data_IF_246799748148
#
_entry.id   IF_246799748148
#
_cell.length_a   1.000
_cell.length_b   1.000
_cell.length_c   1.000
_cell.angle_alpha   90.00
_cell.angle_beta   90.00
_cell.angle_gamma   90.00
#
_symmetry.space_group_name_H-M   'P 1'
#
loop_
_entity.id
_entity.type
_entity.pdbx_description
1 polymer ?
#
# COMPACT_ATOMS: atom_id res chain seq x y z
N UNK A 1 17.20 -19.16 11.71
CA UNK A 1 16.93 -17.96 10.77
C UNK A 1 16.76 -18.32 9.68
N UNK A 2 15.68 -17.74 8.91
CA UNK A 2 15.36 -17.91 7.55
C UNK A 2 16.54 -17.18 6.45
N UNK A 3 16.62 -18.04 5.83
CA UNK A 3 17.53 -17.82 4.52
C UNK A 3 16.64 -16.52 3.34
N UNK A 4 16.78 -15.30 3.67
CA UNK A 4 16.37 -14.24 2.41
C UNK A 4 17.39 -14.10 1.23
N UNK A 5 16.88 -14.31 -0.04
CA UNK A 5 16.77 -14.05 -1.17
C UNK A 5 15.91 -13.13 -2.07
N UNK A 6 16.74 -12.46 -2.38
CA UNK A 6 16.39 -11.09 -3.13
C UNK A 6 16.53 -11.63 -4.84
N UNK A 7 15.11 -11.65 -5.40
CA UNK A 7 15.39 -11.83 -6.70
C UNK A 7 15.23 -10.43 -7.57
N UNK A 8 16.42 -9.67 -7.97
CA UNK A 8 16.46 -8.11 -8.46
C UNK A 8 16.53 -8.01 -9.86
N UNK A 9 16.59 -7.47 -10.76
CA UNK A 9 16.77 -6.72 -12.12
C UNK A 9 16.78 -5.21 -12.41
N UNK A 10 16.97 -5.14 -13.87
CA UNK A 10 16.20 -4.20 -14.43
C UNK A 10 14.99 -4.17 -15.15
N UNK A 11 14.63 -2.94 -15.64
CA UNK A 11 12.91 -2.21 -15.81
C UNK A 11 12.76 -3.29 -17.09
N UNK A 12 11.30 -4.35 -17.23
CA UNK A 12 10.69 -4.59 -18.25
C UNK A 12 11.19 -5.53 -19.05
N UNK A 13 10.47 -6.99 -18.96
CA UNK A 13 10.60 -8.48 -19.36
C UNK A 13 12.11 -9.08 -18.89
N UNK A 14 12.88 -8.77 -18.48
CA UNK A 14 14.23 -9.66 -17.99
C UNK A 14 13.87 -10.96 -16.78
N UNK A 15 12.86 -11.02 -17.12
CA UNK A 15 12.12 -12.74 -16.26
C UNK A 15 12.93 -12.81 -14.77
N UNK A 16 12.64 -11.59 -13.86
CA UNK A 16 12.87 -11.31 -12.53
C UNK A 16 11.06 -12.51 -12.15
N UNK A 17 10.30 -11.96 -12.36
CA UNK A 17 9.16 -12.97 -11.57
C UNK A 17 9.41 -14.47 -12.40
N UNK A 18 9.64 -14.83 -13.69
CA UNK A 18 9.96 -16.09 -13.82
C UNK A 18 10.51 -16.51 -12.68
N UNK A 19 12.04 -16.55 -12.92
CA UNK A 19 12.78 -16.83 -12.09
C UNK A 19 12.73 -17.17 -10.68
N UNK A 20 11.79 -16.25 -9.77
CA UNK A 20 12.02 -16.18 -8.27
C UNK A 20 10.67 -17.35 -8.37
N UNK A 21 9.27 -17.44 -9.05
CA UNK A 21 8.67 -18.37 -8.95
C UNK A 21 8.83 -19.53 -9.07
N UNK A 22 9.93 -20.01 -10.77
CA UNK A 22 10.18 -21.29 -10.74
C UNK A 22 11.36 -21.86 -9.21
N UNK A 23 12.15 -20.95 -8.97
CA UNK A 23 13.04 -20.91 -7.78
C UNK A 23 12.47 -21.60 -6.55
N UNK A 24 11.24 -20.34 -6.22
CA UNK A 24 10.66 -20.70 -5.20
C UNK A 24 9.81 -22.33 -4.76
N UNK A 25 9.23 -22.26 -6.32
CA UNK A 25 8.66 -24.15 -6.33
C UNK A 25 9.41 -25.34 -6.76
N UNK A 26 10.69 -25.33 -6.67
CA UNK A 26 11.72 -25.97 -7.28
C UNK A 26 11.92 -26.36 -5.87
N UNK A 27 12.55 -24.84 -5.03
CA UNK A 27 12.81 -25.24 -3.44
C UNK A 27 11.54 -26.12 -2.31
N UNK A 28 10.54 -25.70 -2.82
CA UNK A 28 9.28 -25.98 -2.13
C UNK A 28 8.93 -27.57 -2.11
N UNK A 29 9.26 -28.21 -3.81
CA UNK A 29 9.73 -29.43 -4.61
C UNK A 29 10.44 -30.08 -3.48
N UNK A 30 11.44 -29.80 -3.24
CA UNK A 30 12.69 -30.44 -2.29
C UNK A 30 12.07 -30.83 -0.40
N UNK A 31 11.15 -30.20 -0.03
CA UNK A 31 10.65 -30.26 1.25
C UNK A 31 10.89 -29.48 1.95
N UNK A 32 11.23 -27.95 1.33
CA UNK A 32 11.49 -26.95 2.57
C UNK A 32 10.32 -26.12 2.42
N UNK A 33 10.12 -25.74 3.32
CA UNK A 33 9.09 -24.21 3.24
C UNK A 33 9.46 -23.04 2.72
N UNK A 34 8.61 -22.61 1.88
CA UNK A 34 9.41 -21.65 1.35
C UNK A 34 8.22 -20.34 1.41
N UNK A 35 8.85 -18.80 1.64
CA UNK A 35 7.82 -17.85 1.40
C UNK A 35 8.48 -17.19 0.19
N UNK A 36 7.63 -17.10 -0.91
CA UNK A 36 7.71 -16.66 -1.81
C UNK A 36 6.90 -15.02 -1.69
N UNK A 37 7.63 -14.18 -1.52
CA UNK A 37 6.75 -12.33 -1.71
C UNK A 37 7.01 -11.81 -2.75
N UNK A 38 5.91 -11.32 -3.35
CA UNK A 38 5.83 -10.35 -4.60
C UNK A 38 5.70 -9.15 -4.60
N UNK A 39 6.82 -8.92 -4.30
CA UNK A 39 7.04 -7.43 -3.98
C UNK A 39 7.02 -6.18 -5.46
N UNK A 40 6.41 -6.52 -6.33
CA UNK A 40 5.87 -5.79 -7.44
C UNK A 40 4.42 -5.59 -7.07
N UNK A 41 4.25 -4.83 -6.57
CA UNK A 41 2.62 -4.08 -5.69
C UNK A 41 2.26 -3.57 -7.38
N UNK A 42 2.71 -2.76 -8.01
CA UNK A 42 2.19 -2.55 -9.09
C UNK A 42 1.57 -3.17 -10.20
N UNK A 43 1.84 -4.50 -10.02
CA UNK A 43 1.38 -5.39 -10.71
C UNK A 43 2.17 -6.96 -11.05
N UNK A 44 1.45 -7.03 -9.65
CA UNK A 44 1.82 -8.35 -9.32
C UNK A 44 1.54 -9.36 -9.83
N UNK A 45 2.22 -10.41 -10.26
CA UNK A 45 1.81 -11.23 -11.28
C UNK A 45 2.37 -12.85 -10.79
N UNK A 46 2.94 -12.97 -9.80
CA UNK A 46 3.43 -14.43 -9.57
C UNK A 46 2.45 -15.68 -8.47
N UNK A 47 1.32 -15.48 -8.28
CA UNK A 47 0.02 -16.01 -8.27
C UNK A 47 -0.36 -16.48 -9.28
N UNK A 48 -0.37 -16.22 -9.95
CA UNK A 48 -1.29 -15.93 -11.63
C UNK A 48 0.06 -16.86 -12.43
N UNK A 49 1.68 -16.85 -12.54
CA UNK A 49 2.25 -17.31 -12.94
C UNK A 49 2.43 -18.89 -12.34
N UNK A 50 2.13 -19.04 -11.17
CA UNK A 50 1.59 -20.25 -10.10
C UNK A 50 0.54 -21.04 -10.06
N UNK A 51 -0.43 -20.51 -10.74
CA UNK A 51 -1.90 -20.62 -10.73
C UNK A 51 -2.60 -20.91 -9.55
N UNK A 52 -2.22 -20.30 -8.88
CA UNK A 52 -2.67 -19.99 -7.22
C UNK A 52 -3.68 -19.21 -7.26
N UNK A 53 -5.09 -19.60 -6.62
CA UNK A 53 -6.49 -18.77 -6.40
C UNK A 53 -5.77 -18.26 -5.07
N UNK A 54 -6.01 -16.60 -4.44
CA UNK A 54 -5.45 -15.55 -3.62
C UNK A 54 -6.59 -15.25 -2.97
N UNK A 55 -6.54 -15.09 -1.55
CA UNK A 55 -7.45 -14.78 -0.79
C UNK A 55 -6.85 -13.54 -0.13
N UNK A 56 -7.78 -12.36 -0.20
CA UNK A 56 -7.29 -11.17 0.55
C UNK A 56 -7.06 -11.33 1.73
N UNK A 57 -5.85 -10.59 2.78
CA UNK A 57 -5.56 -10.45 3.78
C UNK A 57 -6.28 -9.39 4.65
N UNK A 58 -5.67 -8.47 3.95
CA UNK A 58 -5.94 -6.85 4.64
C UNK A 58 -5.62 -6.05 3.32
N UNK A 59 -6.63 -4.83 3.99
CA UNK A 59 -6.21 -2.95 3.26
C UNK A 59 -4.86 -2.83 3.97
N UNK A 60 -4.33 -2.08 3.13
CA UNK A 60 -2.90 -1.41 3.02
C UNK A 60 -3.49 -0.04 3.15
N UNK A 61 -3.64 0.88 4.09
CA UNK A 61 -4.29 2.27 4.96
C UNK A 61 -3.31 3.02 5.11
N UNK A 62 -3.53 3.98 5.03
CA UNK A 62 -2.55 5.43 5.41
C UNK A 62 -3.84 6.53 6.14
N UNK A 63 -3.37 7.37 6.86
CA UNK A 63 -4.29 8.53 6.93
C UNK A 63 -5.18 9.29 5.89
N UNK A 64 -6.36 9.38 6.62
CA UNK A 64 -6.91 10.52 5.33
C UNK A 64 -7.57 11.24 6.40
N UNK A 65 -7.80 12.71 6.26
CA UNK A 65 -8.61 13.49 7.17
C UNK A 65 -10.07 13.33 6.72
N UNK A 66 -10.72 13.18 7.63
CA UNK A 66 -12.43 13.37 7.79
C UNK A 66 -12.71 14.80 8.60
N UNK A 67 -13.04 15.41 7.90
CA UNK A 67 -13.54 17.06 7.79
C UNK A 67 -15.35 17.37 8.35
N UNK A 68 -15.21 17.61 9.92
CA UNK A 68 -16.79 18.16 10.35
C UNK A 68 -16.79 19.60 10.02
N UNK A 69 -17.72 19.70 9.21
CA UNK A 69 -18.00 20.77 8.98
C UNK A 69 -19.06 21.75 10.13
N UNK A 70 -19.63 21.36 11.05
CA UNK A 70 -19.86 21.86 12.32
C UNK A 70 -19.08 22.47 13.05
N UNK A 71 -17.70 22.00 13.04
CA UNK A 71 -16.62 22.73 13.91
C UNK A 71 -15.35 23.42 13.24
N UNK A 72 -15.36 23.31 11.56
CA UNK A 72 -14.61 23.85 11.08
C UNK A 72 -14.91 25.62 10.88
N UNK A 73 -14.44 26.48 11.13
CA UNK A 73 -14.12 28.06 10.86
C UNK A 73 -13.83 28.28 9.88
N UNK A 74 -13.72 26.97 8.97
CA UNK A 74 -12.89 27.63 7.56
C UNK A 74 -11.99 28.85 7.17
N UNK A 75 -11.06 28.61 8.58
CA UNK A 75 -10.14 29.39 8.40
C UNK A 75 -8.84 29.17 7.14
N UNK A 76 -8.53 28.18 6.81
CA UNK A 76 -8.07 27.25 5.39
C UNK A 76 -6.02 26.79 6.12
N UNK A 77 -6.10 26.82 7.42
CA UNK A 77 -4.89 26.42 8.05
C UNK A 77 -4.53 25.22 7.65
N UNK A 78 -5.30 24.20 7.50
CA UNK A 78 -5.46 22.65 6.88
C UNK A 78 -4.34 22.93 5.78
N UNK A 79 -4.76 23.75 4.51
CA UNK A 79 -4.33 23.68 3.70
C UNK A 79 -3.30 24.12 3.13
N UNK A 80 -3.12 25.55 3.87
CA UNK A 80 -1.98 25.92 4.08
C UNK A 80 -0.48 24.90 4.38
N UNK A 81 -1.19 24.63 5.49
CA UNK A 81 0.08 23.38 6.01
C UNK A 81 0.56 22.37 5.15
N UNK A 82 -0.66 21.60 4.07
CA UNK A 82 -0.76 20.97 3.54
C UNK A 82 0.41 20.60 2.48
N UNK A 83 1.59 20.00 2.35
CA UNK A 83 2.50 19.87 1.04
C UNK A 83 2.15 19.40 0.05
N UNK A 84 1.34 18.67 0.18
CA UNK A 84 0.78 18.14 -0.92
C UNK A 84 -0.46 19.11 -2.16
N UNK A 85 -0.83 19.93 -1.35
CA UNK A 85 -2.17 20.51 -1.57
C UNK A 85 -3.11 20.21 -1.61
N UNK A 86 -3.20 18.39 -0.97
CA UNK A 86 -4.58 18.00 -1.04
C UNK A 86 -5.46 18.58 -0.21
N UNK A 87 -5.60 19.84 0.35
CA UNK A 87 -6.98 20.91 0.99
C UNK A 87 -6.77 21.70 0.22
N UNK A 88 -8.25 22.09 -0.23
CA UNK A 88 -7.75 23.56 -0.88
C UNK A 88 -9.10 24.21 -0.03
N UNK A 89 -8.53 25.03 0.07
CA UNK A 89 -9.41 26.45 1.15
C UNK A 89 -9.71 27.47 0.35
N UNK A 90 -11.14 28.11 0.25
CA UNK A 90 -11.77 29.04 -0.56
C UNK A 90 -11.96 30.03 0.48
N UNK A 91 -12.09 31.54 0.53
CA UNK A 91 -12.68 32.28 2.03
C UNK A 91 -14.18 32.05 2.06
N UNK A 92 -14.24 31.52 3.30
CA UNK A 92 -15.84 31.45 4.10
C UNK A 92 -16.03 30.30 3.51
N UNK A 93 -15.68 28.84 2.66
CA UNK A 93 -15.91 28.07 2.58
C UNK A 93 -15.11 26.72 3.20
N UNK A 94 -15.92 25.60 3.19
CA UNK A 94 -15.35 24.09 3.63
C UNK A 94 -14.32 23.59 2.51
N UNK A 95 -12.70 23.37 3.38
CA UNK A 95 -11.93 22.74 2.29
C UNK A 95 -12.36 21.48 1.88
N UNK A 96 -11.94 22.10 0.38
CA UNK A 96 -11.69 20.66 -0.40
C UNK A 96 -11.16 19.75 -0.49
N UNK A 97 -11.25 18.00 -0.29
CA UNK A 97 -9.90 17.42 0.41
C UNK A 97 -10.75 16.57 -1.62
N UNK A 98 -8.65 16.67 -1.56
CA UNK A 98 -8.33 15.78 -3.04
C UNK A 98 -7.35 13.97 -2.32
N UNK A 99 -8.55 13.26 -2.09
CA UNK A 99 -7.55 12.17 -1.68
C UNK A 99 -6.51 11.44 -2.62
N UNK A 100 -6.45 11.96 -3.61
CA UNK A 100 -5.53 11.10 -4.84
C UNK A 100 -3.88 12.11 -4.26
N UNK A 101 -4.02 12.83 -3.68
CA UNK A 101 -3.14 14.14 -3.19
C UNK A 101 -2.53 13.80 -2.13
N UNK A 102 -3.65 13.21 -1.38
CA UNK A 102 -3.07 13.03 0.38
C UNK A 102 -1.97 12.16 0.62
N UNK A 103 -0.52 12.36 1.03
CA UNK A 103 0.39 11.58 1.80
C UNK A 103 -0.10 10.67 2.73
N UNK A 104 -1.12 11.33 3.41
CA UNK A 104 -1.12 10.68 4.78
C UNK A 104 -0.48 11.27 5.88
N UNK A 105 0.23 12.33 5.72
CA UNK A 105 1.04 12.92 6.94
C UNK A 105 0.08 13.34 8.12
N UNK A 106 -0.82 13.23 7.71
CA UNK A 106 -1.21 14.19 9.51
C UNK A 106 -1.29 15.54 9.59
N UNK A 107 -0.61 16.59 8.95
CA UNK A 107 -0.37 17.72 9.21
C UNK A 107 -1.73 18.53 9.58
N UNK A 108 -2.65 18.56 8.65
CA UNK A 108 -4.14 19.01 8.82
C UNK A 108 -4.89 18.87 9.52
N UNK A 109 -4.58 17.32 10.73
CA UNK A 109 -5.25 17.10 12.16
C UNK A 109 -4.65 17.78 13.09
N UNK A 110 -3.12 17.85 12.91
CA UNK A 110 -2.03 18.96 13.88
C UNK A 110 -2.42 20.35 13.50
N UNK A 111 -2.48 20.49 13.08
CA UNK A 111 -2.43 22.25 12.94
C UNK A 111 -4.48 22.92 12.98
N UNK A 112 -5.30 22.16 13.27
CA UNK A 112 -6.61 22.20 12.89
C UNK A 112 -6.29 22.65 14.49
N UNK A 113 -6.84 24.10 15.08
CA UNK A 113 -7.17 24.30 16.49
C UNK A 113 -8.66 24.12 16.77
N UNK A 114 -9.35 24.08 16.10
CA UNK A 114 -10.84 23.42 16.11
C UNK A 114 -10.76 21.94 16.55
N UNK A 115 -10.10 21.16 16.50
CA UNK A 115 -10.54 19.81 16.35
C UNK A 115 -11.29 19.37 15.23
N UNK A 116 -11.49 20.26 14.24
CA UNK A 116 -12.60 19.71 13.50
C UNK A 116 -12.18 18.68 12.21
N UNK A 117 -10.88 18.24 11.97
CA UNK A 117 -10.04 17.10 11.61
C UNK A 117 -10.30 15.78 12.47
N UNK A 118 -10.68 15.26 11.98
CA UNK A 118 -10.42 13.51 12.76
C UNK A 118 -9.73 12.49 11.48
N UNK A 119 -9.55 11.22 11.92
CA UNK A 119 -8.86 10.50 11.61
C UNK A 119 -9.43 9.41 10.31
N UNK A 120 -9.45 9.87 9.59
CA UNK A 120 -9.82 8.56 8.26
C UNK A 120 -8.78 7.96 8.00
N UNK A 121 -9.22 7.16 6.95
CA UNK A 121 -8.10 6.08 6.09
C UNK A 121 -8.41 6.31 4.67
N UNK A 122 -7.27 6.32 4.04
CA UNK A 122 -6.97 5.89 2.63
C UNK A 122 -6.72 5.01 2.42
N UNK A 123 -7.41 4.02 1.69
CA UNK A 123 -6.88 2.70 0.98
C UNK A 123 -6.05 2.79 -0.01
N UNK A 124 -4.66 2.61 -0.22
CA UNK A 124 -3.70 2.49 -0.90
C UNK A 124 -3.81 1.27 -1.93
N UNK A 125 -4.05 0.19 -1.09
CA UNK A 125 -4.03 -1.23 -1.66
C UNK A 125 -4.30 -2.33 -0.87
N UNK A 126 -4.47 -3.47 -1.32
CA UNK A 126 -4.81 -5.15 -0.52
C UNK A 126 -3.55 -5.75 -0.26
N UNK A 127 -3.29 -6.41 0.49
CA UNK A 127 -2.45 -7.73 0.53
C UNK A 127 -3.38 -8.73 0.22
N UNK A 128 -2.98 -9.80 -0.28
CA UNK A 128 -3.14 -11.33 -0.56
C UNK A 128 -2.22 -12.53 -0.67
N UNK A 129 -2.64 -13.45 -0.09
CA UNK A 129 -2.09 -14.90 0.35
C UNK A 129 -2.76 -15.86 -0.57
N UNK A 130 -1.69 -17.18 -0.87
CA UNK A 130 -1.83 -17.93 -1.52
C UNK A 130 -0.85 -19.12 -1.19
N UNK A 131 -1.18 -20.61 -1.09
CA UNK A 131 -0.67 -21.13 -0.59
C UNK A 131 -1.05 -22.68 -1.72
N UNK A 132 0.37 -23.93 -2.19
CA UNK A 132 0.47 -25.09 -2.79
C UNK A 132 1.50 -25.87 -1.96
N UNK A 133 0.58 -27.03 -1.21
CA UNK A 133 1.88 -27.67 -0.83
C UNK A 133 2.98 -26.76 0.39
N UNK A 134 4.57 -27.31 0.40
CA UNK A 134 5.24 -26.05 1.12
C UNK A 134 5.57 -24.77 0.55
N UNK A 135 5.34 -24.73 -0.61
CA UNK A 135 4.50 -23.05 -1.14
C UNK A 135 3.58 -21.67 -0.33
N UNK A 136 4.37 -21.22 -0.25
CA UNK A 136 3.51 -19.63 0.29
C UNK A 136 3.75 -18.62 0.00
N UNK A 137 3.26 -18.04 -0.87
CA UNK A 137 3.14 -16.48 -1.61
C UNK A 137 2.44 -15.49 -0.42
N UNK A 138 3.08 -14.80 -0.39
CA UNK A 138 2.24 -13.42 -0.03
C UNK A 138 2.44 -12.36 -1.54
N UNK A 139 1.96 -11.45 -1.50
CA UNK A 139 2.08 -9.94 -2.58
C UNK A 139 0.83 -8.78 -1.58
N UNK A 140 0.89 -7.78 -2.78
CA UNK A 140 0.16 -6.79 -2.15
C UNK A 140 -0.35 -6.45 -3.74
N UNK A 141 -1.51 -5.56 -4.23
CA UNK A 141 -1.98 -4.89 -5.18
C UNK A 141 -2.22 -3.77 -5.05
N UNK A 142 -1.68 -2.62 -5.30
CA UNK A 142 -1.91 -1.37 -5.42
C UNK A 142 -3.57 -1.19 -5.80
N UNK A 143 -4.05 0.28 -5.76
CA UNK A 143 -5.16 0.79 -5.91
C UNK A 143 -5.09 0.98 -7.17
N UNK A 144 -5.68 1.20 -8.51
CA UNK A 144 -5.67 1.74 -9.59
C UNK A 144 -5.95 3.44 -9.61
N UNK A 145 -4.64 3.94 -9.69
CA UNK A 145 -4.86 5.92 -9.39
C UNK A 145 -3.60 6.07 -8.43
N UNK A 146 -2.89 5.22 -7.57
CA UNK A 146 -2.35 5.14 -6.39
C UNK A 146 -0.66 5.40 -6.88
N UNK A 147 -0.09 5.48 -6.44
CA UNK A 147 1.83 5.93 -6.76
C UNK A 147 2.12 5.92 -5.82
N UNK A 148 1.74 5.59 -4.67
CA UNK A 148 2.60 5.30 -3.58
C UNK A 148 3.10 3.76 -3.32
N UNK A 149 3.46 3.14 -4.51
CA UNK A 149 3.77 1.54 -4.07
C UNK A 149 5.40 1.76 -2.85
N UNK A 150 5.90 2.33 -2.74
CA UNK A 150 6.84 2.24 -1.23
C UNK A 150 6.41 2.10 -0.26
N UNK A 151 4.94 2.55 0.30
CA UNK A 151 4.39 2.25 1.41
C UNK A 151 3.34 0.95 1.33
N UNK A 152 2.82 0.63 0.40
CA UNK A 152 2.57 -0.58 0.33
C UNK A 152 3.81 -2.18 0.23
N UNK A 153 4.68 -1.69 -0.62
CA UNK A 153 5.85 -2.72 -0.39
C UNK A 153 6.43 -2.83 1.22
N UNK A 154 6.40 -1.57 1.50
CA UNK A 154 6.61 -1.85 3.22
C UNK A 154 5.90 -2.54 3.95
N UNK A 155 4.18 -2.40 4.26
CA UNK A 155 3.47 -2.67 4.33
C UNK A 155 3.41 -4.45 3.99
N UNK A 156 3.85 -4.99 2.87
CA UNK A 156 3.93 -6.13 2.82
C UNK A 156 4.64 -6.99 3.22
N UNK A 157 6.64 -6.21 3.71
CA UNK A 157 6.99 -6.46 3.85
C UNK A 157 7.07 -6.54 5.93
N UNK A 158 6.23 -5.82 6.10
CA UNK A 158 6.19 -5.97 7.46
C UNK A 158 4.80 -7.30 8.17
N UNK A 159 4.40 -7.87 7.12
CA UNK A 159 3.63 -8.88 7.20
C UNK A 159 4.43 -10.16 6.63
N UNK A 160 5.70 -10.12 5.87
CA UNK A 160 6.26 -11.61 5.87
C UNK A 160 7.16 -11.74 6.79
N UNK A 161 7.68 -11.02 7.91
CA UNK A 161 8.09 -11.07 9.23
C UNK A 161 7.60 -11.66 9.85
#
# INVERSE_FOLDING_TARGET
MPFWLAVAGGKGGVGKTTVAVNLAAHVADTGLRVLLVDADVDNPNAHVNLGLEVSRLRDITIFAPIIDPSRCLRCGDCAQACPEHALLAAPGKEPIFFEERCSGCGICKLVCKEGAISEGKKVLGHAFYAESGNLHLMGAELRPGEARSPLVVGALMELAE
#
